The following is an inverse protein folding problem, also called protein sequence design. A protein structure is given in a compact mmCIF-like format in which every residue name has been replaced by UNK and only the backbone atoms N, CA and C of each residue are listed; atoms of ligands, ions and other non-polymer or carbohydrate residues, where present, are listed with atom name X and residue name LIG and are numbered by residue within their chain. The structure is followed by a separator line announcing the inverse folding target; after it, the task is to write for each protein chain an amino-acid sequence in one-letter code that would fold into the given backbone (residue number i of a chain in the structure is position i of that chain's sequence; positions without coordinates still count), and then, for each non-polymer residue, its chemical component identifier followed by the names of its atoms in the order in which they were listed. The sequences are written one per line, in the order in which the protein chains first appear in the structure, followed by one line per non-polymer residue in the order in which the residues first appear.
data_IF_960149938689
#
_entry.id   IF_960149938689
#
_cell.length_a   1.000
_cell.length_b   1.000
_cell.length_c   1.000
_cell.angle_alpha   90.00
_cell.angle_beta   90.00
_cell.angle_gamma   90.00
#
_symmetry.space_group_name_H-M   'P 1'
#
loop_
_entity.id
_entity.type
_entity.pdbx_description
1 polymer ?
#
# COMPACT_ATOMS: atom_id res chain seq x y z
N UNK A 1 -13.88 -10.00 7.27
CA UNK A 1 -13.13 -10.40 7.24
C UNK A 1 -12.94 -10.74 5.08
N UNK A 2 -11.99 -10.38 4.62
CA UNK A 2 -12.35 -10.12 2.84
C UNK A 2 -12.77 -11.28 1.89
N UNK A 3 -13.34 -10.85 0.84
CA UNK A 3 -13.99 -11.66 0.37
C UNK A 3 -13.30 -11.60 -1.02
N UNK A 4 -11.92 -11.39 -1.13
CA UNK A 4 -11.73 -11.23 -2.38
C UNK A 4 -10.90 -12.46 -3.19
N UNK A 5 -10.62 -13.23 -3.00
CA UNK A 5 -9.44 -14.44 -2.67
C UNK A 5 -10.45 -15.69 -2.14
N UNK A 6 -11.03 -15.60 -0.93
CA UNK A 6 -12.48 -16.40 -0.35
C UNK A 6 -13.67 -16.65 -1.75
N UNK A 7 -13.77 -17.56 -2.63
CA UNK A 7 -14.56 -17.54 -3.48
C UNK A 7 -16.00 -17.57 -3.10
N UNK A 8 -16.90 -17.04 -4.05
CA UNK A 8 -18.38 -16.80 -4.00
C UNK A 8 -19.30 -17.75 -3.78
N UNK A 9 -19.41 -18.64 -2.89
CA UNK A 9 -19.80 -20.18 -2.14
C UNK A 9 -18.92 -19.99 -0.84
N UNK A 10 -20.07 -19.29 0.05
CA UNK A 10 -19.53 -19.49 1.80
C UNK A 10 -19.03 -20.34 2.68
N UNK A 11 -19.18 -21.44 1.56
CA UNK A 11 -18.37 -22.50 2.49
C UNK A 11 -17.28 -23.28 2.15
N UNK A 12 -16.01 -22.70 1.49
CA UNK A 12 -14.80 -23.23 1.41
C UNK A 12 -14.01 -21.96 1.40
N UNK A 13 -12.81 -21.75 2.03
CA UNK A 13 -11.73 -21.28 2.37
C UNK A 13 -10.72 -22.06 1.00
N UNK A 14 -9.70 -21.22 0.52
CA UNK A 14 -9.08 -22.04 -0.34
C UNK A 14 -8.10 -22.74 -0.06
N UNK A 15 -7.56 -23.68 0.06
CA UNK A 15 -6.43 -24.58 0.19
C UNK A 15 -5.49 -23.41 0.75
N UNK A 16 -3.93 -23.94 1.55
CA UNK A 16 -3.22 -22.60 1.28
C UNK A 16 -2.24 -23.06 0.24
N UNK A 17 -2.31 -23.79 -0.84
CA UNK A 17 -1.49 -24.03 -2.29
C UNK A 17 -2.70 -23.02 -2.98
N UNK A 18 -3.99 -23.25 -3.33
CA UNK A 18 -4.64 -22.15 -4.10
C UNK A 18 -4.39 -20.49 -3.55
N UNK A 19 -4.24 -20.72 -2.31
CA UNK A 19 -4.56 -19.32 -2.07
C UNK A 19 -3.03 -18.79 -2.51
N UNK A 20 -1.98 -19.42 -2.38
CA UNK A 20 -0.87 -18.71 -2.31
C UNK A 20 -0.41 -18.75 -3.84
N UNK A 21 -1.41 -19.77 -4.64
CA UNK A 21 -1.07 -19.74 -6.15
C UNK A 21 -1.73 -18.06 -6.68
N UNK A 22 -2.82 -17.89 -5.84
CA UNK A 22 -3.52 -17.12 -6.42
C UNK A 22 -2.82 -15.47 -5.87
N UNK A 23 -2.27 -14.96 -4.98
CA UNK A 23 -1.00 -14.05 -4.58
C UNK A 23 -0.33 -14.27 -5.24
N UNK A 24 0.46 -15.12 -5.78
CA UNK A 24 1.33 -15.39 -6.59
C UNK A 24 1.26 -14.85 -8.25
N UNK A 25 0.01 -14.89 -8.34
CA UNK A 25 -0.61 -14.51 -9.91
C UNK A 25 -1.02 -12.71 -9.70
N UNK A 26 -1.64 -12.46 -8.48
CA UNK A 26 -1.49 -11.13 -8.19
C UNK A 26 -0.05 -10.31 -8.04
N UNK A 27 0.69 -10.80 -7.63
CA UNK A 27 2.28 -9.90 -7.36
C UNK A 27 2.90 -9.93 -8.37
N UNK A 28 3.07 -11.37 -9.60
CA UNK A 28 3.08 -11.27 -10.65
C UNK A 28 2.26 -9.95 -11.58
N UNK A 29 1.20 -9.92 -11.30
CA UNK A 29 0.54 -9.12 -12.42
C UNK A 29 0.97 -7.37 -11.95
N UNK A 30 0.88 -7.25 -10.43
CA UNK A 30 1.68 -5.85 -9.84
C UNK A 30 2.65 -5.65 -10.48
N UNK A 31 3.50 -6.58 -10.97
CA UNK A 31 5.40 -5.92 -11.26
C UNK A 31 5.24 -6.08 -12.52
N UNK A 32 4.47 -7.19 -13.44
CA UNK A 32 4.54 -6.40 -14.84
C UNK A 32 3.83 -5.35 -15.39
N UNK A 33 2.34 -4.96 -14.44
CA UNK A 33 1.77 -3.83 -14.53
C UNK A 33 2.61 -2.73 -13.97
N UNK A 34 3.25 -2.44 -12.78
CA UNK A 34 4.38 -1.45 -12.88
C UNK A 34 5.39 -1.01 -13.35
N UNK A 35 6.06 -1.74 -14.47
CA UNK A 35 6.96 -2.25 -15.28
C UNK A 35 6.15 -1.47 -16.60
N UNK A 36 5.23 -1.84 -17.11
CA UNK A 36 4.53 -1.00 -18.39
C UNK A 36 3.68 0.75 -17.89
N UNK A 37 3.51 0.84 -17.02
CA UNK A 37 3.20 2.02 -16.52
C UNK A 37 4.20 2.63 -16.26
N UNK A 38 5.62 2.40 -15.66
CA UNK A 38 6.56 2.79 -15.94
C UNK A 38 7.56 3.57 -16.75
N UNK A 39 7.33 2.64 -17.86
CA UNK A 39 7.81 2.59 -19.18
C UNK A 39 7.14 3.48 -20.00
N UNK A 40 5.63 3.32 -19.82
CA UNK A 40 4.47 4.48 -20.19
C UNK A 40 4.93 5.85 -20.38
N UNK A 41 5.23 5.51 -18.56
CA UNK A 41 5.61 7.08 -18.21
C UNK A 41 6.78 8.09 -18.77
N UNK A 42 7.80 6.97 -19.06
CA UNK A 42 9.41 7.22 -19.57
C UNK A 42 9.84 8.07 -17.88
N UNK A 43 9.42 7.76 -16.66
CA UNK A 43 9.77 8.09 -15.10
C UNK A 43 9.23 7.17 -14.03
N UNK A 44 9.71 7.35 -13.25
CA UNK A 44 9.61 6.28 -12.32
C UNK A 44 10.69 5.65 -11.23
N UNK A 45 9.84 5.05 -10.52
CA UNK A 45 10.38 4.22 -9.51
C UNK A 45 10.57 2.41 -9.21
N UNK A 46 11.17 1.85 -10.02
CA UNK A 46 10.76 0.36 -10.82
C UNK A 46 11.54 -0.58 -9.31
N UNK A 47 12.11 -0.20 -8.39
CA UNK A 47 13.21 -1.11 -7.47
C UNK A 47 12.17 -0.91 -6.35
N UNK A 48 11.53 0.03 -5.95
CA UNK A 48 10.53 -0.04 -4.76
C UNK A 48 9.33 -0.58 -5.08
N UNK A 49 8.56 -0.35 -6.32
CA UNK A 49 7.87 -1.12 -6.71
C UNK A 49 7.92 -2.91 -7.38
N UNK A 50 8.81 -3.02 -7.39
CA UNK A 50 8.82 -4.37 -7.85
C UNK A 50 9.03 -5.45 -6.56
N UNK A 51 10.07 -4.32 -5.57
CA UNK A 51 9.88 -5.07 -4.33
C UNK A 51 8.92 -5.47 -3.61
N UNK A 52 7.74 -4.20 -3.51
CA UNK A 52 6.42 -4.40 -2.39
C UNK A 52 5.17 -5.00 -3.04
N UNK A 53 5.57 -5.51 -4.61
CA UNK A 53 4.62 -6.37 -4.87
C UNK A 53 3.82 -7.75 -4.25
N UNK A 54 4.87 -8.64 -3.65
CA UNK A 54 4.12 -9.62 -3.16
C UNK A 54 3.57 -9.20 -1.62
N UNK A 55 4.00 -8.27 -0.98
CA UNK A 55 3.48 -7.38 0.36
C UNK A 55 1.87 -6.94 -0.60
N UNK A 56 2.11 -6.17 -1.44
CA UNK A 56 0.73 -5.75 -1.75
C UNK A 56 -0.55 -6.97 -2.20
N UNK A 57 -0.23 -8.16 -2.67
CA UNK A 57 -0.72 -9.08 -2.79
C UNK A 57 -1.09 -9.79 -2.00
N UNK A 58 -0.74 -10.32 -0.58
CA UNK A 58 -0.72 -10.34 0.24
C UNK A 58 -1.99 -9.47 1.19
N UNK A 59 -1.49 -8.25 1.62
CA UNK A 59 -1.82 -7.18 2.34
C UNK A 59 -3.98 -6.94 1.14
N UNK A 60 -3.85 -6.88 0.06
CA UNK A 60 -4.89 -6.72 -0.09
C UNK A 60 -5.59 -8.03 -0.96
N UNK A 61 -4.96 -8.97 -1.16
CA UNK A 61 -5.77 -10.20 -1.57
C UNK A 61 -5.96 -11.06 -0.20
N UNK A 62 -5.32 -11.10 0.94
CA UNK A 62 -5.79 -12.05 1.82
C UNK A 62 -5.91 -11.49 3.11
N UNK A 63 -5.22 -10.31 3.57
CA UNK A 63 -5.30 -9.74 5.05
C UNK A 63 -6.21 -8.87 5.18
N UNK A 64 -6.51 -7.53 4.66
CA UNK A 64 -7.00 -6.55 5.07
C UNK A 64 -8.44 -6.62 4.10
N UNK A 65 -9.60 -6.15 5.45
CA UNK A 65 -10.92 -6.36 5.07
C UNK A 65 -11.39 -4.78 3.76
N UNK A 66 -11.20 -5.04 2.32
CA UNK A 66 -11.01 -3.78 1.70
C UNK A 66 -12.10 -4.51 0.08
N UNK A 67 -12.77 -3.18 -0.58
CA UNK A 67 -13.37 -3.31 -1.41
C UNK A 67 -13.70 -2.74 -2.45
N UNK A 68 -13.46 -2.67 -3.41
CA UNK A 68 -13.49 -1.87 -4.48
C UNK A 68 -14.82 -0.95 -4.77
N UNK A 69 -16.04 -1.80 -4.74
CA UNK A 69 -17.25 -1.40 -4.57
C UNK A 69 -17.63 -0.83 -3.65
N UNK A 70 -16.96 -0.40 -2.22
CA UNK A 70 -17.30 -0.16 -1.03
C UNK A 70 -15.99 0.58 -0.48
N UNK A 71 -15.81 1.31 -1.24
CA UNK A 71 -14.65 2.46 -0.88
C UNK A 71 -14.51 3.55 0.44
N UNK A 72 -16.07 3.95 0.53
CA UNK A 72 -16.66 4.53 1.69
C UNK A 72 -17.31 3.87 2.90
N UNK A 73 -17.19 2.58 2.63
CA UNK A 73 -17.70 1.59 4.03
C UNK A 73 -16.95 2.29 5.53
N UNK A 74 -17.12 2.81 6.14
CA UNK A 74 -16.10 2.93 7.42
C UNK A 74 -15.88 1.65 8.31
N UNK A 75 -16.21 0.64 8.05
CA UNK A 75 -15.82 -0.37 8.50
C UNK A 75 -14.24 -1.25 7.70
N UNK A 76 -14.31 -0.73 7.01
CA UNK A 76 -12.99 -1.36 5.74
C UNK A 76 -11.79 -1.06 6.22
N UNK A 77 -10.88 -1.80 6.59
CA UNK A 77 -9.29 -1.44 6.79
C UNK A 77 -8.76 -0.48 5.62
N UNK A 78 -7.85 0.40 6.33
CA UNK A 78 -7.48 1.05 5.67
C UNK A 78 -5.75 0.95 5.07
N UNK A 79 -5.43 1.57 4.27
CA UNK A 79 -3.76 1.19 3.59
C UNK A 79 -3.36 2.40 2.99
N UNK A 80 -1.68 2.79 3.98
CA UNK A 80 -1.28 4.28 3.44
C UNK A 80 -0.19 3.64 2.95
N UNK A 81 0.26 4.04 1.94
CA UNK A 81 2.02 4.04 1.15
C UNK A 81 2.44 5.23 1.86
N UNK A 82 3.62 4.96 2.75
CA UNK A 82 4.25 6.26 3.48
C UNK A 82 5.37 6.21 2.50
N UNK A 83 6.02 4.99 1.96
CA UNK A 83 6.84 4.77 0.82
C UNK A 83 6.00 5.48 -0.52
N UNK A 84 5.78 6.76 -0.36
CA UNK A 84 4.83 7.04 -1.79
C UNK A 84 5.53 7.05 -3.31
N UNK A 85 6.57 7.19 -3.09
CA UNK A 85 8.02 6.56 -4.61
C UNK A 85 7.46 5.15 -5.41
N UNK A 86 7.07 4.29 -4.71
CA UNK A 86 6.27 3.09 -4.91
C UNK A 86 4.63 3.10 -5.50
N UNK A 87 4.17 4.55 -5.54
CA UNK A 87 3.11 4.50 -6.76
C UNK A 87 2.63 3.40 -7.34
N UNK A 88 3.69 3.31 -8.37
CA UNK A 88 3.21 2.39 -9.84
C UNK A 88 2.87 0.67 -8.92
N UNK A 89 3.26 0.46 -8.28
CA UNK A 89 2.90 -0.94 -6.96
C UNK A 89 1.18 -0.77 -6.66
N UNK A 90 1.13 0.36 -5.72
CA UNK A 90 -0.11 0.72 -5.45
C UNK A 90 -1.46 0.56 -6.51
N UNK A 91 -0.82 1.42 -7.66
CA UNK A 91 -2.05 1.36 -8.93
C UNK A 91 -2.56 0.47 -9.39
N UNK A 92 -1.15 -0.21 -9.94
CA UNK A 92 -1.21 -2.02 -9.81
C UNK A 92 -2.15 -2.71 -9.70
N UNK A 93 -1.72 -2.53 -8.32
CA UNK A 93 -2.88 -3.25 -7.26
C UNK A 93 -4.48 -2.72 -6.69
N UNK A 94 -4.44 -1.34 -7.28
CA UNK A 94 -5.84 -1.18 -7.74
C UNK A 94 -6.41 -1.70 -9.02
N UNK A 95 -5.71 -1.41 -9.92
CA UNK A 95 -6.24 -2.42 -11.20
C UNK A 95 -6.19 -3.70 -11.17
N UNK A 96 -5.72 -4.35 -10.30
CA UNK A 96 -5.86 -6.01 -10.04
C UNK A 96 -6.69 -6.11 -9.16
N UNK A 97 -7.37 -5.48 -8.34
CA UNK A 97 -8.41 -5.81 -7.27
C UNK A 97 -9.59 -5.19 -7.27
N UNK A 98 -9.33 -4.44 -8.65
CA UNK A 98 -11.02 -3.53 -9.63
C UNK A 98 -10.93 -2.07 -9.06
N UNK A 99 -10.08 -1.62 -8.02
CA UNK A 99 -10.23 -0.25 -7.48
C UNK A 99 -10.40 0.67 -8.40
N UNK A 100 -9.79 0.83 -9.74
CA UNK A 100 -9.87 1.35 -11.09
C UNK A 100 -9.61 0.86 -11.77
N UNK A 101 -9.49 1.71 -13.25
CA UNK A 101 -9.01 1.03 -14.66
C UNK A 101 -8.09 0.65 -15.06
N UNK A 102 -7.84 -1.25 -15.22
CA UNK A 102 -6.45 -1.15 -15.71
C UNK A 102 -5.76 -0.25 -16.98
N UNK A 103 -6.56 0.10 -17.58
CA UNK A 103 -5.48 0.85 -18.85
C UNK A 103 -5.08 2.42 -18.67
N UNK A 104 -6.34 3.00 -17.73
CA UNK A 104 -6.15 4.51 -16.72
C UNK A 104 -5.07 4.46 -16.33
N UNK A 105 -4.76 3.33 -15.63
CA UNK A 105 -3.94 3.41 -14.17
C UNK A 105 -2.28 3.14 -14.93
N UNK A 106 -2.53 2.91 -16.32
CA UNK A 106 -1.39 2.96 -17.51
C UNK A 106 -0.68 4.46 -17.68
N UNK A 107 -1.46 5.48 -17.53
CA UNK A 107 -1.27 7.21 -17.22
C UNK A 107 -0.28 7.34 -16.51
N UNK A 108 0.39 6.62 -15.79
CA UNK A 108 1.00 7.27 -14.62
C UNK A 108 1.97 8.42 -14.85
N UNK A 109 1.84 9.46 -13.94
CA UNK A 109 3.02 10.67 -14.00
C UNK A 109 2.59 11.66 -15.98
N UNK A 110 1.42 11.21 -16.33
CA UNK A 110 1.13 11.96 -16.92
C UNK A 110 0.05 13.05 -17.07
N UNK A 111 0.18 14.53 -17.86
CA UNK A 111 -0.29 15.27 -17.48
C UNK A 111 -2.01 15.15 -17.57
N UNK A 112 -2.80 15.35 -16.67
CA UNK A 112 -4.24 15.04 -16.13
C UNK A 112 -4.87 13.80 -15.89
N UNK A 113 -3.76 12.82 -15.43
CA UNK A 113 -3.73 11.78 -15.12
C UNK A 113 -3.68 11.49 -13.74
N UNK A 114 -5.17 10.81 -13.06
CA UNK A 114 -5.02 10.62 -11.94
C UNK A 114 -4.02 10.11 -11.34
N UNK A 115 -2.93 9.28 -11.97
CA UNK A 115 -2.62 8.44 -11.48
C UNK A 115 -0.51 9.35 -11.47
N UNK A 116 -0.81 9.78 -10.58
CA UNK A 116 0.44 10.81 -9.73
C UNK A 116 1.78 10.30 -9.68
N UNK A 117 2.68 11.12 -9.76
CA UNK A 117 3.88 10.40 -9.41
C UNK A 117 4.59 10.00 -8.27
N UNK A 118 3.42 10.37 -7.39
CA UNK A 118 3.09 10.12 -5.78
C UNK A 118 1.34 10.11 -5.54
N UNK A 119 0.64 9.22 -4.73
CA UNK A 119 -0.51 8.61 -4.37
C UNK A 119 -0.93 10.16 -3.76
N UNK A 120 -2.38 10.88 -4.58
CA UNK A 120 -2.76 12.07 -4.57
C UNK A 120 -4.64 11.37 -4.17
N UNK A 121 -4.91 11.49 -2.74
CA UNK A 121 -6.28 11.47 -2.09
C UNK A 121 -7.61 11.89 -3.25
N UNK A 122 -7.21 13.29 -3.80
CA UNK A 122 -8.26 13.87 -4.66
C UNK A 122 -9.05 12.98 -5.75
N UNK A 123 -7.32 12.80 -6.50
CA UNK A 123 -7.67 12.07 -7.62
C UNK A 123 -8.03 10.45 -7.65
N UNK A 124 -7.71 10.06 -6.46
CA UNK A 124 -7.80 8.76 -6.71
C UNK A 124 -8.20 8.08 -5.01
N UNK A 125 -10.04 8.62 -4.77
CA UNK A 125 -10.56 8.60 -3.56
C UNK A 125 -10.44 7.36 -2.70
N UNK A 126 -9.94 6.23 -3.30
CA UNK A 126 -9.88 5.03 -3.02
C UNK A 126 -8.52 4.68 -2.29
N UNK A 127 -7.29 5.44 -2.13
CA UNK A 127 -6.09 5.91 -1.60
C UNK A 127 -6.64 6.59 -0.48
N UNK A 128 -6.08 6.50 0.95
CA UNK A 128 -6.04 7.27 2.21
C UNK A 128 -6.06 8.44 2.09
N UNK A 129 -4.79 8.60 1.49
CA UNK A 129 -3.99 10.03 1.34
C UNK A 129 -2.71 10.03 0.75
N UNK A 130 -2.51 11.58 0.41
CA UNK A 130 -1.74 11.62 -0.16
C UNK A 130 -0.15 11.74 0.34
N UNK A 131 0.84 10.92 -0.47
CA UNK A 131 2.02 11.01 0.36
C UNK A 131 3.32 11.26 -0.46
N UNK A 132 4.38 11.28 -0.10
CA UNK A 132 5.46 11.74 -0.89
C UNK A 132 6.64 12.18 -0.41
N UNK A 133 6.51 12.86 0.51
CA UNK A 133 7.59 13.04 1.19
C UNK A 133 7.31 12.16 2.32
N UNK A 134 8.44 11.36 2.78
CA UNK A 134 9.12 10.30 3.31
C UNK A 134 8.52 10.91 4.81
N UNK A 135 8.27 9.65 5.59
CA UNK A 135 7.93 9.76 7.13
C UNK A 135 6.59 10.61 7.73
N UNK A 136 6.01 10.57 6.72
CA UNK A 136 4.66 11.67 7.10
C UNK A 136 3.53 10.92 6.73
N UNK A 137 3.33 9.54 5.90
CA UNK A 137 2.47 8.35 5.71
C UNK A 137 2.32 7.55 6.89
N UNK A 138 3.45 7.39 7.51
CA UNK A 138 3.39 6.55 9.09
C UNK A 138 2.80 7.24 10.26
N UNK A 139 2.92 9.14 9.96
CA UNK A 139 2.29 9.77 10.95
C UNK A 139 0.68 9.50 10.74
N UNK A 140 0.20 9.91 9.49
CA UNK A 140 -1.36 10.00 9.06
C UNK A 140 -1.66 8.28 9.42
N UNK A 141 -1.05 7.12 9.26
CA UNK A 141 -1.38 6.02 9.83
C UNK A 141 -2.02 6.49 11.00
N UNK A 142 -1.38 6.67 12.01
CA UNK A 142 -1.16 6.68 13.78
C UNK A 142 -2.00 7.35 13.75
N UNK A 143 -2.25 8.07 12.93
CA UNK A 143 -4.04 9.23 13.69
C UNK A 143 -5.46 8.98 12.55
N UNK A 144 -4.76 8.18 11.66
CA UNK A 144 -6.03 6.81 11.60
C UNK A 144 -6.95 6.04 12.23
N UNK A 145 -5.88 5.46 12.92
CA UNK A 145 -5.72 4.14 13.95
C UNK A 145 -6.41 4.77 14.88
N UNK A 146 -5.64 6.43 15.68
CA UNK A 146 -6.25 6.95 16.96
C UNK A 146 -7.82 7.11 16.88
N UNK A 147 -8.42 7.35 15.63
CA UNK A 147 -9.76 8.15 14.60
C UNK A 147 -10.63 7.16 15.06
N UNK A 148 -10.04 5.45 14.23
CA UNK A 148 -10.99 4.36 13.96
C UNK A 148 -11.08 3.96 15.63
N UNK A 149 -10.35 3.89 16.44
CA UNK A 149 -10.63 3.76 17.85
C UNK A 149 -11.33 4.53 18.71
N UNK A 150 -11.54 5.58 18.61
CA UNK A 150 -12.14 6.68 19.13
C UNK A 150 -13.27 6.70 18.71
N UNK A 151 -13.85 6.39 17.27
CA UNK A 151 -15.19 5.99 16.94
C UNK A 151 -15.84 4.52 17.30
N UNK A 152 -14.87 3.75 17.77
CA UNK A 152 -14.92 2.38 17.70
C UNK A 152 -15.76 1.35 16.51
N UNK A 153 -14.99 1.86 15.69
CA UNK A 153 -15.03 1.16 14.34
C UNK A 153 -13.76 -0.18 14.29
N UNK A 154 -14.36 -1.44 14.23
CA UNK A 154 -12.96 -2.55 14.18
C UNK A 154 -12.38 -3.23 13.13
N UNK A 155 -11.78 -1.47 12.27
CA UNK A 155 -11.15 -1.67 11.48
C UNK A 155 -9.82 -1.48 11.63
N UNK A 156 -8.99 -2.09 10.81
CA UNK A 156 -7.15 -2.40 10.94
C UNK A 156 -6.62 -1.38 9.93
N UNK A 157 -5.45 -0.29 10.32
CA UNK A 157 -4.69 0.71 9.93
C UNK A 157 -3.76 -0.41 9.40
N UNK A 158 -3.46 -0.11 7.83
CA UNK A 158 -1.81 -1.03 7.36
C UNK A 158 -0.94 0.69 6.57
N UNK A 159 0.04 0.59 6.99
CA UNK A 159 1.00 1.06 6.43
C UNK A 159 2.70 0.85 6.32
N UNK A 160 2.70 0.65 4.88
CA UNK A 160 4.24 0.13 4.25
C UNK A 160 5.00 1.30 4.32
N UNK A 161 6.07 1.05 4.76
CA UNK A 161 7.63 2.02 4.76
C UNK A 161 8.86 1.55 3.85
N UNK A 162 9.51 2.44 3.22
CA UNK A 162 10.78 2.36 3.22
C UNK A 162 11.57 1.71 4.17
N UNK A 163 12.80 0.61 4.46
CA UNK A 163 13.73 0.75 5.00
C UNK A 163 14.89 2.32 5.43
N UNK A 164 14.94 3.14 4.25
CA UNK A 164 15.71 3.84 4.02
C UNK A 164 14.42 5.16 4.66
N UNK A 165 13.30 5.36 4.86
CA UNK A 165 11.97 6.22 5.26
C UNK A 165 12.56 5.80 6.78
N UNK A 166 13.16 4.90 7.21
CA UNK A 166 13.07 5.06 8.87
C UNK A 166 14.31 5.78 9.10
N UNK A 167 14.99 6.40 7.82
CA UNK A 167 16.20 8.03 8.91
C UNK A 167 15.30 9.01 8.83
N UNK A 168 14.03 9.36 8.87
CA UNK A 168 13.53 10.32 9.03
C UNK A 168 12.64 10.43 10.55
N UNK A 169 13.19 11.26 11.34
CA UNK A 169 12.61 11.44 12.98
C UNK A 169 11.62 11.26 12.86
N UNK A 170 10.61 11.95 12.14
CA UNK A 170 8.80 11.77 12.33
C UNK A 170 8.16 10.38 12.47
N UNK A 171 9.05 9.49 11.54
CA UNK A 171 8.93 7.79 11.83
C UNK A 171 8.81 7.48 13.17
N UNK A 172 9.88 7.65 14.07
CA UNK A 172 10.55 7.53 15.19
C UNK A 172 9.07 8.11 16.21
N UNK A 173 8.83 9.59 16.22
CA UNK A 173 7.91 10.56 16.79
C UNK A 173 6.47 9.75 16.62
N UNK A 174 6.06 9.13 15.31
CA UNK A 174 4.84 8.19 15.19
C UNK A 174 5.03 7.24 15.90
N UNK A 175 5.79 6.38 15.97
CA UNK A 175 6.21 4.97 16.66
C UNK A 175 5.80 4.93 18.22
N UNK A 176 6.52 5.45 18.42
CA UNK A 176 6.68 6.70 19.90
C UNK A 176 5.10 6.71 19.92
N UNK A 177 4.64 7.74 19.79
CA UNK A 177 3.20 7.62 19.94
C UNK A 177 2.29 6.65 19.78
N UNK A 178 2.66 6.26 18.93
CA UNK A 178 1.08 4.36 18.28
C UNK A 178 1.53 3.66 19.79
N UNK A 179 3.01 3.53 20.32
CA UNK A 179 3.09 2.64 21.84
C UNK A 179 2.51 3.54 22.65
N UNK A 180 2.64 4.84 23.02
CA UNK A 180 2.26 5.27 23.93
C UNK A 180 0.21 4.69 23.99
N UNK A 181 0.07 5.23 23.02
CA UNK A 181 -1.51 5.20 23.08
C UNK A 181 -1.85 3.48 22.67
N UNK A 182 -1.01 2.86 22.26
CA UNK A 182 -1.07 1.00 22.26
C UNK A 182 -2.22 0.85 21.46
N UNK A 183 -1.40 1.63 20.19
CA UNK A 183 -2.63 1.19 18.76
C UNK A 183 -2.58 -0.21 18.32
N UNK A 184 -3.37 -1.04 18.85
CA UNK A 184 -3.22 -2.66 18.44
C UNK A 184 -4.17 -3.23 17.32
N UNK A 185 -4.47 -2.00 16.36
CA UNK A 185 -5.45 -1.43 15.26
C UNK A 185 -4.38 -1.15 14.25
N UNK A 186 -2.93 -0.92 14.17
CA UNK A 186 -2.39 -0.39 13.95
C UNK A 186 -0.97 -1.34 13.13
N UNK A 187 -0.54 -1.72 12.05
CA UNK A 187 0.44 -2.66 11.44
C UNK A 187 1.18 -2.05 10.23
N UNK A 188 2.56 -1.58 10.70
CA UNK A 188 2.89 -1.08 9.61
C UNK A 188 4.10 -2.29 9.33
N UNK A 189 4.75 -2.22 7.91
CA UNK A 189 5.21 -3.06 7.57
C UNK A 189 6.50 -2.55 6.54
N UNK A 190 7.86 -2.88 6.83
CA UNK A 190 8.76 -2.39 6.38
C UNK A 190 9.49 -3.41 5.16
N UNK A 191 9.88 -2.78 3.89
CA UNK A 191 10.20 -3.05 2.84
C UNK A 191 11.43 -3.05 3.23
N UNK A 192 12.34 -4.31 3.37
CA UNK A 192 13.29 -4.25 4.32
C UNK A 192 14.59 -4.30 2.99
N UNK A 193 14.57 -3.62 1.85
CA UNK A 193 15.71 -4.13 0.52
C UNK A 193 16.81 -3.80 0.83
N UNK A 194 17.37 -2.80 1.91
CA UNK A 194 18.44 -2.56 2.05
C UNK A 194 18.84 -1.44 0.99
N UNK A 195 18.47 -0.82 0.10
CA UNK A 195 18.45 0.55 -0.74
C UNK A 195 18.06 1.35 -0.74
N UNK A 196 19.00 2.52 -0.88
CA UNK A 196 18.69 3.84 -1.39
C UNK A 196 18.45 4.36 -2.69
N UNK A 197 18.35 5.71 -2.65
CA UNK A 197 18.48 6.38 -4.34
C UNK A 197 20.06 6.65 -4.02
N UNK A 198 20.53 6.94 -3.18
CA UNK A 198 21.98 7.40 -3.31
C UNK A 198 23.34 5.92 -3.11
N UNK A 199 22.54 4.71 -2.49
CA UNK A 199 23.57 3.58 -1.85
C UNK A 199 22.67 2.98 -0.90
N UNK A 200 23.25 1.75 -0.86
CA UNK A 200 22.96 0.89 0.51
C UNK A 200 22.82 1.34 1.65
N UNK A 201 21.84 0.78 2.30
CA UNK A 201 21.49 1.61 3.97
C UNK A 201 22.84 1.55 4.65
N UNK A 202 23.67 0.41 4.61
CA UNK A 202 25.03 0.31 5.68
C UNK A 202 25.85 0.88 5.33
N UNK A 203 25.53 1.92 3.88
CA UNK A 203 26.83 2.76 3.42
C UNK A 203 26.42 4.17 3.60
N UNK A 204 25.33 4.30 3.87
CA UNK A 204 24.44 5.53 4.11
C UNK A 204 24.59 5.94 6.10
N UNK A 205 23.88 4.62 6.90
CA UNK A 205 24.01 5.16 8.33
C UNK A 205 25.67 4.67 9.04
N UNK A 206 26.51 4.54 7.94
CA UNK A 206 27.85 4.92 8.51
C UNK A 206 28.97 5.72 9.56
#
# INVERSE_FOLDING_TARGET
MNQQFRTISVDAKPSPDMLAGKLAEAARFIRCHSVASIFHAGSGHPGGALSSADLFACLYGAEMNVWANAIHEPSRDRFVLSKGHAAPALYATGAHFGFCDPKASLGLRKLNSPFQGHPHVLDLPWVETSTGSLGQGMSVAVGMAIGLRLQKIPARVYTMLGDGELQEGEVWEAAMSAAHHRLDNLCAVIDYNKLQSDNCNDAIMR
#
